data_IF_510360463488
#
_entry.id   IF_510360463488
#
_cell.length_a   1.000
_cell.length_b   1.000
_cell.length_c   1.000
_cell.angle_alpha   90.00
_cell.angle_beta   90.00
_cell.angle_gamma   90.00
#
_symmetry.space_group_name_H-M   'P 1'
#
loop_
_entity.id
_entity.type
_entity.pdbx_description
1 polymer ?
#
# COMPACT_ATOMS: atom_id res chain seq x y z
N UNK A 1 -38.14 -37.16 21.66
CA UNK A 1 -37.80 -36.12 22.94
C UNK A 1 -36.29 -37.20 23.45
N UNK A 2 -35.44 -37.09 24.32
CA UNK A 2 -34.18 -37.74 24.57
C UNK A 2 -34.09 -39.01 25.72
N UNK A 3 -35.07 -40.05 25.27
CA UNK A 3 -35.74 -40.22 26.46
C UNK A 3 -34.60 -41.83 27.18
N UNK A 4 -33.38 -42.03 26.35
CA UNK A 4 -32.19 -42.31 27.34
C UNK A 4 -31.27 -41.62 28.17
N UNK A 5 -30.80 -41.87 29.51
CA UNK A 5 -30.15 -41.06 30.46
C UNK A 5 -28.67 -41.19 29.71
N UNK A 6 -28.19 -41.77 28.99
CA UNK A 6 -26.74 -41.87 28.30
C UNK A 6 -27.00 -40.82 27.51
N UNK A 7 -27.99 -40.76 25.97
CA UNK A 7 -28.30 -39.52 25.57
C UNK A 7 -27.99 -38.08 26.33
N UNK A 8 -28.80 -38.18 26.95
CA UNK A 8 -28.89 -36.99 27.78
C UNK A 8 -27.09 -36.06 28.60
N UNK A 9 -26.73 -37.31 28.72
CA UNK A 9 -25.40 -36.90 29.26
C UNK A 9 -24.61 -36.62 28.11
N UNK A 10 -24.46 -37.55 26.77
CA UNK A 10 -24.12 -37.23 25.81
C UNK A 10 -24.25 -35.95 25.62
N UNK A 11 -25.84 -35.08 25.22
CA UNK A 11 -25.89 -34.05 25.20
C UNK A 11 -25.17 -32.68 25.86
N UNK A 12 -25.42 -32.80 26.97
CA UNK A 12 -25.08 -32.22 28.31
C UNK A 12 -23.19 -31.91 28.17
N UNK A 13 -22.57 -32.92 27.68
CA UNK A 13 -21.16 -33.21 27.43
C UNK A 13 -21.13 -32.23 26.31
N UNK A 14 -21.82 -32.10 25.35
CA UNK A 14 -21.70 -31.73 23.53
C UNK A 14 -21.82 -29.53 24.01
N UNK A 15 -22.73 -29.64 24.20
CA UNK A 15 -23.35 -27.93 24.99
C UNK A 15 -21.98 -27.79 25.87
N UNK A 16 -21.50 -28.31 26.94
CA UNK A 16 -20.31 -27.79 27.62
C UNK A 16 -19.45 -27.62 26.88
N UNK A 17 -19.41 -28.51 25.57
CA UNK A 17 -17.92 -28.07 24.92
C UNK A 17 -18.11 -27.02 23.84
N UNK A 18 -19.60 -26.65 23.56
CA UNK A 18 -19.46 -25.89 22.37
C UNK A 18 -19.89 -24.15 23.56
N UNK A 19 -20.33 -24.36 24.69
CA UNK A 19 -20.03 -22.98 25.81
C UNK A 19 -18.60 -22.93 26.37
N UNK A 20 -18.03 -23.82 25.86
CA UNK A 20 -16.56 -23.57 26.19
C UNK A 20 -15.67 -22.64 25.26
N UNK A 21 -16.08 -23.50 23.47
CA UNK A 21 -15.43 -22.37 22.42
C UNK A 21 -15.74 -21.38 22.26
N UNK A 22 -17.52 -20.88 22.73
CA UNK A 22 -17.89 -19.72 22.64
C UNK A 22 -17.59 -18.73 23.84
N UNK A 23 -16.69 -18.99 24.43
CA UNK A 23 -15.92 -18.38 25.94
C UNK A 23 -14.68 -18.22 25.26
N UNK A 24 -13.49 -18.99 24.71
CA UNK A 24 -12.41 -18.54 23.85
C UNK A 24 -12.74 -17.94 22.55
N UNK A 25 -14.03 -17.83 21.91
CA UNK A 25 -14.13 -17.12 20.88
C UNK A 25 -14.11 -15.50 21.21
N UNK A 26 -15.21 -15.32 22.25
CA UNK A 26 -15.50 -13.84 22.83
C UNK A 26 -14.18 -13.32 23.84
N UNK A 27 -13.14 -14.49 24.13
CA UNK A 27 -11.95 -13.31 24.34
C UNK A 27 -11.10 -12.93 23.73
N UNK A 28 -10.77 -13.96 22.84
CA UNK A 28 -10.70 -13.38 21.34
C UNK A 28 -11.25 -12.09 20.75
N UNK A 29 -12.12 -11.96 20.62
CA UNK A 29 -12.86 -10.73 20.15
C UNK A 29 -12.79 -9.67 21.03
N UNK A 30 -12.67 -9.84 22.63
CA UNK A 30 -11.78 -8.94 23.34
C UNK A 30 -10.99 -8.23 23.31
N UNK A 31 -9.69 -8.89 22.74
CA UNK A 31 -8.27 -8.74 22.32
C UNK A 31 -7.84 -7.89 21.11
N UNK A 32 -9.15 -8.14 20.14
CA UNK A 32 -9.45 -7.12 18.64
C UNK A 32 -10.15 -6.25 18.59
N UNK A 33 -11.18 -5.76 19.57
CA UNK A 33 -11.96 -4.58 19.47
C UNK A 33 -11.43 -3.65 20.23
N UNK A 34 -10.80 -2.39 19.63
CA UNK A 34 -10.29 -0.95 20.04
C UNK A 34 -11.72 0.08 20.30
N UNK A 35 -12.76 -0.24 19.28
CA UNK A 35 -13.86 1.13 19.34
C UNK A 35 -14.56 1.03 20.53
N UNK A 36 -15.10 2.18 21.51
CA UNK A 36 -15.88 2.10 22.32
C UNK A 36 -16.77 1.66 21.93
N UNK A 37 -17.56 1.94 20.48
CA UNK A 37 -18.79 1.58 20.34
C UNK A 37 -18.52 -0.39 20.66
N UNK A 38 -17.62 -0.34 19.95
CA UNK A 38 -17.46 -2.27 19.68
C UNK A 38 -17.31 -2.69 21.36
N UNK A 39 -16.54 -1.99 22.21
CA UNK A 39 -16.69 -2.38 23.54
C UNK A 39 -17.78 -2.57 24.13
N UNK A 40 -18.51 -1.54 23.48
CA UNK A 40 -19.89 -1.35 24.25
C UNK A 40 -20.78 -2.57 24.20
N UNK A 41 -21.05 -2.79 22.79
CA UNK A 41 -21.46 -4.10 21.92
C UNK A 41 -21.15 -5.45 22.30
N UNK A 42 -19.92 -5.42 23.34
CA UNK A 42 -19.09 -6.87 23.24
C UNK A 42 -19.58 -6.82 24.92
N UNK A 43 -19.74 -5.87 25.72
CA UNK A 43 -19.88 -6.09 26.76
C UNK A 43 -21.92 -6.16 26.98
N UNK A 44 -22.28 -5.88 26.22
CA UNK A 44 -23.93 -6.20 26.25
C UNK A 44 -23.84 -7.99 25.80
N UNK A 45 -23.38 -8.63 24.77
CA UNK A 45 -23.08 -9.52 24.34
C UNK A 45 -22.61 -10.22 25.59
N UNK A 46 -21.37 -10.21 26.26
CA UNK A 46 -21.09 -10.63 27.81
C UNK A 46 -21.99 -10.90 28.44
N UNK A 47 -22.85 -9.60 29.03
CA UNK A 47 -24.25 -9.43 29.57
C UNK A 47 -25.73 -10.94 29.42
N UNK A 48 -25.48 -10.96 28.11
CA UNK A 48 -26.67 -11.54 27.97
C UNK A 48 -26.04 -13.14 27.68
N UNK A 49 -24.96 -13.32 27.32
CA UNK A 49 -24.64 -14.24 27.51
C UNK A 49 -24.30 -14.73 29.01
N UNK A 50 -23.74 -14.40 29.97
CA UNK A 50 -24.23 -14.37 31.68
C UNK A 50 -25.41 -15.14 31.92
N UNK A 51 -26.05 -13.86 31.64
CA UNK A 51 -27.88 -14.48 32.16
C UNK A 51 -27.91 -16.14 31.19
N UNK A 52 -27.80 -16.47 29.87
CA UNK A 52 -27.99 -17.58 29.55
C UNK A 52 -27.26 -18.17 30.47
N UNK A 53 -26.08 -18.30 30.61
CA UNK A 53 -25.57 -19.52 31.29
C UNK A 53 -26.06 -19.59 32.87
N UNK A 54 -26.24 -18.84 33.41
CA UNK A 54 -26.76 -19.00 34.41
C UNK A 54 -28.47 -20.12 34.48
N UNK A 55 -29.06 -20.21 33.49
CA UNK A 55 -30.06 -20.82 33.28
C UNK A 55 -29.56 -22.33 33.04
N UNK A 56 -28.57 -22.77 32.19
CA UNK A 56 -28.18 -24.39 31.73
C UNK A 56 -27.87 -25.16 33.24
N UNK A 57 -27.39 -24.83 34.19
CA UNK A 57 -28.02 -25.73 35.67
C UNK A 57 -29.31 -25.87 36.18
N UNK A 58 -29.82 -24.88 36.47
CA UNK A 58 -31.57 -25.20 36.38
C UNK A 58 -32.19 -26.13 35.57
N UNK A 59 -32.01 -25.80 34.38
CA UNK A 59 -32.57 -26.45 33.22
C UNK A 59 -31.69 -27.90 33.09
N UNK A 60 -30.62 -28.00 33.50
CA UNK A 60 -30.54 -29.69 33.22
C UNK A 60 -30.72 -30.46 34.19
N UNK A 61 -30.56 -30.05 35.22
CA UNK A 61 -31.45 -30.37 36.83
C UNK A 61 -32.37 -30.69 36.70
N UNK A 62 -33.08 -29.93 35.93
CA UNK A 62 -35.21 -30.20 36.05
C UNK A 62 -35.04 -31.19 34.63
N UNK A 63 -34.28 -31.59 34.05
CA UNK A 63 -34.11 -32.22 32.33
C UNK A 63 -33.56 -33.23 32.92
N UNK A 64 -33.02 -33.70 34.18
CA UNK A 64 -32.70 -35.13 35.06
C UNK A 64 -33.90 -36.02 35.92
N UNK A 65 -34.50 -35.16 36.24
CA UNK A 65 -36.19 -34.89 37.23
C UNK A 65 -37.22 -35.60 36.09
N UNK A 66 -37.58 -34.50 35.33
CA UNK A 66 -38.90 -35.03 34.18
C UNK A 66 -38.72 -34.08 32.50
N UNK A 67 -39.01 -34.62 32.15
CA UNK A 67 -39.26 -33.54 30.91
C UNK A 67 -40.62 -32.21 31.61
N UNK A 68 -41.24 -32.84 32.10
CA UNK A 68 -42.17 -32.16 32.45
C UNK A 68 -42.16 -30.88 33.16
N UNK A 69 -40.74 -30.73 34.48
CA UNK A 69 -40.05 -29.90 34.85
C UNK A 69 -39.50 -29.00 33.86
N UNK A 70 -38.93 -29.40 32.94
CA UNK A 70 -37.30 -28.84 31.95
C UNK A 70 -38.63 -27.90 31.02
N UNK A 71 -39.32 -28.44 30.72
CA UNK A 71 -40.10 -27.87 29.61
C UNK A 71 -40.53 -25.80 29.57
N UNK A 72 -41.37 -25.79 30.64
CA UNK A 72 -41.58 -24.29 31.28
C UNK A 72 -39.63 -23.63 30.99
N UNK A 73 -38.91 -24.23 31.88
CA UNK A 73 -37.80 -23.04 32.08
C UNK A 73 -37.08 -23.21 30.46
N UNK A 74 -37.54 -24.21 29.98
CA UNK A 74 -36.83 -24.04 28.52
C UNK A 74 -37.64 -22.55 27.61
N UNK A 75 -39.16 -22.74 27.56
CA UNK A 75 -39.75 -21.95 26.79
C UNK A 75 -40.05 -20.72 27.57
N UNK A 76 -40.11 -20.66 29.00
CA UNK A 76 -39.80 -19.52 29.57
C UNK A 76 -38.94 -18.64 29.68
N UNK A 77 -37.91 -19.25 29.50
CA UNK A 77 -36.49 -18.46 29.94
C UNK A 77 -35.60 -18.82 29.41
N UNK A 78 -35.26 -20.14 28.69
CA UNK A 78 -34.09 -20.30 28.06
C UNK A 78 -34.29 -19.58 26.60
N UNK A 79 -35.14 -19.77 25.70
CA UNK A 79 -35.74 -19.28 24.90
C UNK A 79 -35.42 -18.05 24.25
N UNK A 80 -36.01 -16.79 25.13
CA UNK A 80 -36.40 -15.76 25.38
C UNK A 80 -34.36 -15.13 25.86
N UNK A 81 -33.79 -15.73 26.71
CA UNK A 81 -32.39 -15.45 27.18
C UNK A 81 -31.56 -15.74 25.72
N UNK A 82 -31.67 -17.08 25.35
CA UNK A 82 -31.30 -17.44 23.91
C UNK A 82 -31.14 -16.47 22.80
N UNK A 83 -32.39 -16.13 22.32
CA UNK A 83 -32.69 -15.19 21.45
C UNK A 83 -32.03 -13.59 22.06
N UNK A 84 -32.05 -13.49 23.34
CA UNK A 84 -31.99 -11.60 23.21
C UNK A 84 -30.15 -12.17 23.62
N UNK A 85 -29.57 -13.10 23.03
CA UNK A 85 -28.20 -13.18 23.48
C UNK A 85 -27.87 -13.44 21.61
N UNK A 86 -28.47 -14.31 20.78
CA UNK A 86 -28.38 -13.77 19.19
C UNK A 86 -28.87 -12.52 19.21
N UNK A 87 -29.72 -11.77 18.98
CA UNK A 87 -29.97 -10.25 18.48
C UNK A 87 -28.36 -9.58 19.13
N UNK A 88 -28.07 -9.64 20.36
CA UNK A 88 -27.07 -8.85 20.96
C UNK A 88 -25.81 -9.01 19.80
N UNK A 89 -25.40 -10.33 19.19
CA UNK A 89 -24.44 -10.73 18.46
C UNK A 89 -25.21 -10.39 16.75
N UNK A 90 -26.27 -10.29 16.71
CA UNK A 90 -26.33 -9.87 15.67
C UNK A 90 -26.19 -7.74 15.63
N UNK A 91 -26.40 -7.22 16.34
CA UNK A 91 -26.33 -6.22 16.68
C UNK A 91 -24.46 -5.83 16.36
N UNK A 92 -23.29 -6.60 17.08
CA UNK A 92 -22.63 -6.48 16.89
C UNK A 92 -21.55 -6.97 15.43
N UNK A 93 -22.34 -7.46 14.68
CA UNK A 93 -22.58 -8.34 12.65
C UNK A 93 -22.76 -6.89 12.39
N UNK A 94 -23.90 -6.09 12.43
CA UNK A 94 -24.36 -5.21 11.91
C UNK A 94 -23.35 -4.52 12.06
N UNK A 95 -22.88 -4.07 13.17
CA UNK A 95 -21.95 -2.89 13.29
C UNK A 95 -20.63 -3.03 12.58
N UNK A 96 -19.71 -4.05 12.54
CA UNK A 96 -19.25 -4.60 11.91
C UNK A 96 -19.08 -4.34 10.14
N UNK A 97 -20.35 -4.73 9.58
CA UNK A 97 -20.68 -4.76 8.28
C UNK A 97 -20.86 -3.19 8.27
N UNK A 98 -21.24 -2.01 8.68
CA UNK A 98 -21.18 -0.87 8.70
C UNK A 98 -19.72 -0.43 8.94
N UNK A 99 -19.29 -0.58 9.56
CA UNK A 99 -17.73 -0.30 9.34
C UNK A 99 -16.99 -0.77 8.20
N UNK A 100 -17.13 -1.75 7.86
CA UNK A 100 -16.22 -2.55 6.81
C UNK A 100 -16.82 -1.55 5.39
N UNK A 101 -18.81 -1.18 5.29
CA UNK A 101 -19.03 -0.32 4.17
C UNK A 101 -18.34 1.17 4.32
N UNK A 102 -18.26 1.47 5.41
CA UNK A 102 -16.97 2.74 5.61
C UNK A 102 -16.00 2.75 5.20
N UNK A 103 -15.12 1.27 5.65
CA UNK A 103 -13.89 1.18 5.00
C UNK A 103 -13.74 1.36 3.79
N UNK A 104 -15.00 0.64 3.21
CA UNK A 104 -14.60 0.36 1.69
C UNK A 104 -14.87 1.94 0.95
N UNK A 105 -16.12 2.57 1.55
CA UNK A 105 -16.49 4.31 0.68
C UNK A 105 -14.88 4.93 1.18
N UNK A 106 -14.12 5.07 2.48
CA UNK A 106 -13.24 5.66 2.50
C UNK A 106 -11.81 5.30 1.56
N UNK A 107 -11.71 3.85 1.41
CA UNK A 107 -11.00 3.38 0.69
C UNK A 107 -10.87 3.55 -0.88
N UNK A 108 -12.25 4.26 -0.89
CA UNK A 108 -12.35 4.86 -2.53
C UNK A 108 -11.90 6.20 -2.58
N UNK A 109 -11.89 6.78 -1.45
CA UNK A 109 -11.49 8.22 -1.37
C UNK A 109 -9.71 8.34 -1.06
N UNK A 110 -9.26 6.80 -0.01
CA UNK A 110 -8.01 7.03 -0.46
C UNK A 110 -7.60 6.43 -1.09
N UNK A 111 -7.88 5.72 -2.39
CA UNK A 111 -7.56 5.46 -3.53
C UNK A 111 -7.49 6.00 -4.58
N UNK A 112 -8.54 7.61 -4.37
CA UNK A 112 -8.37 9.21 -5.06
C UNK A 112 -6.92 9.74 -4.70
N UNK A 113 -6.72 9.96 -3.66
CA UNK A 113 -5.81 9.88 -2.99
C UNK A 113 -4.07 10.01 -3.02
N UNK A 114 -3.94 8.60 -2.33
CA UNK A 114 -3.08 7.28 -2.91
C UNK A 114 -2.96 7.58 -4.55
N UNK A 115 -3.64 7.78 -5.78
CA UNK A 115 -3.35 7.71 -7.02
C UNK A 115 -2.57 9.23 -7.08
N UNK A 116 -3.51 10.29 -6.50
CA UNK A 116 -2.98 11.62 -6.44
C UNK A 116 -1.56 11.50 -5.98
N UNK A 117 -0.63 10.95 -5.01
CA UNK A 117 0.16 11.14 -4.47
C UNK A 117 1.34 10.52 -5.83
N UNK A 118 0.63 9.38 -5.97
CA UNK A 118 1.20 8.44 -6.60
C UNK A 118 1.81 9.37 -7.91
N UNK A 119 0.43 10.06 -8.90
CA UNK A 119 0.87 10.52 -9.92
C UNK A 119 1.92 12.22 -9.38
N UNK A 120 2.23 13.02 -8.34
CA UNK A 120 2.47 13.68 -7.77
C UNK A 120 3.94 12.87 -7.46
N UNK A 121 4.32 11.95 -7.41
CA UNK A 121 5.30 11.72 -6.98
C UNK A 121 6.08 11.28 -8.73
N UNK A 122 5.32 10.76 -9.72
CA UNK A 122 5.89 10.33 -10.64
C UNK A 122 6.16 11.67 -11.58
N UNK A 123 5.10 12.76 -11.52
CA UNK A 123 5.49 14.07 -12.09
C UNK A 123 6.67 14.05 -11.53
N UNK A 124 7.06 14.63 -10.00
CA UNK A 124 7.91 14.95 -9.66
C UNK A 124 9.37 14.64 -10.25
N UNK A 125 9.57 13.30 -10.35
CA UNK A 125 10.46 12.28 -10.76
C UNK A 125 11.23 13.15 -11.86
N UNK A 126 10.17 12.89 -13.08
CA UNK A 126 10.23 13.60 -14.41
C UNK A 126 10.43 14.55 -14.34
N UNK A 127 10.20 15.77 -13.55
CA UNK A 127 10.77 17.13 -13.78
C UNK A 127 11.98 17.53 -13.61
N UNK A 128 12.53 16.94 -11.95
CA UNK A 128 13.69 16.56 -11.85
C UNK A 128 14.88 15.90 -12.78
N UNK A 129 14.45 14.59 -13.50
CA UNK A 129 14.70 14.15 -14.44
C UNK A 129 15.31 15.24 -15.96
N UNK A 130 14.27 15.98 -16.25
CA UNK A 130 14.60 17.23 -17.51
C UNK A 130 14.78 18.27 -16.66
N UNK A 131 14.96 18.33 -15.49
CA UNK A 131 15.92 19.35 -15.04
C UNK A 131 17.35 18.83 -14.98
N UNK A 132 18.01 17.67 -14.29
CA UNK A 132 19.36 17.26 -14.02
C UNK A 132 19.83 17.18 -15.80
N UNK A 133 18.57 17.04 -16.95
CA UNK A 133 19.17 16.61 -18.69
C UNK A 133 19.51 18.05 -18.85
N UNK A 134 18.92 19.01 -18.44
CA UNK A 134 18.96 20.86 -18.89
C UNK A 134 20.45 21.15 -18.09
N UNK A 135 20.28 20.92 -16.69
CA UNK A 135 21.70 21.59 -15.76
C UNK A 135 22.67 20.77 -16.96
N UNK A 136 23.00 19.50 -16.94
CA UNK A 136 23.67 18.85 -17.47
C UNK A 136 24.70 19.56 -18.82
N UNK A 137 23.32 19.20 -20.06
CA UNK A 137 23.48 20.02 -21.28
C UNK A 137 23.96 21.51 -21.32
N UNK A 138 23.91 22.19 -20.14
CA UNK A 138 24.02 23.66 -20.15
C UNK A 138 25.43 23.87 -19.72
N UNK A 139 25.63 22.80 -18.50
CA UNK A 139 27.51 23.09 -17.63
C UNK A 139 27.79 22.69 -18.42
N UNK A 140 28.17 21.98 -19.46
CA UNK A 140 29.18 21.47 -21.18
C UNK A 140 28.97 21.81 -21.72
N UNK A 141 27.92 22.23 -22.09
CA UNK A 141 27.99 22.71 -23.88
C UNK A 141 28.12 24.19 -23.75
N UNK A 142 27.79 24.88 -22.88
CA UNK A 142 28.78 26.27 -22.60
C UNK A 142 30.03 26.76 -22.67
N UNK A 143 30.90 25.76 -21.99
CA UNK A 143 32.62 25.82 -22.27
C UNK A 143 33.26 25.61 -23.50
N UNK A 144 32.24 24.62 -24.47
CA UNK A 144 32.69 23.82 -25.50
C UNK A 144 32.48 24.83 -26.71
N UNK A 145 32.02 26.21 -26.58
CA UNK A 145 31.80 27.21 -27.38
C UNK A 145 32.85 28.18 -27.29
N UNK A 146 33.00 28.35 -26.24
CA UNK A 146 34.50 29.49 -26.00
C UNK A 146 35.75 28.60 -26.70
N UNK A 147 35.74 27.21 -26.24
CA UNK A 147 37.29 26.66 -26.89
C UNK A 147 36.69 27.00 -28.83
N UNK A 148 36.06 26.45 -29.12
CA UNK A 148 35.72 26.89 -30.48
C UNK A 148 36.09 28.16 -30.81
N UNK A 149 36.35 28.76 -30.22
CA UNK A 149 36.02 30.41 -30.87
C UNK A 149 37.40 30.47 -30.68
N UNK A 150 37.82 30.37 -29.41
CA UNK A 150 39.87 30.18 -29.35
C UNK A 150 40.31 29.90 -30.50
N UNK A 151 40.36 28.46 -30.60
CA UNK A 151 41.08 27.45 -31.87
C UNK A 151 40.77 28.40 -33.34
N UNK A 152 39.70 28.95 -33.17
CA UNK A 152 39.21 29.87 -34.75
C UNK A 152 40.11 30.68 -34.62
N UNK A 153 40.33 31.25 -33.05
CA UNK A 153 41.40 32.52 -33.55
C UNK A 153 42.86 32.68 -33.33
N UNK A 154 43.41 31.46 -32.52
CA UNK A 154 44.55 30.82 -33.36
C UNK A 154 44.60 30.17 -34.63
N UNK A 155 43.51 29.16 -35.41
CA UNK A 155 43.80 29.18 -36.77
C UNK A 155 43.92 30.64 -37.64
N UNK A 156 43.12 31.32 -37.64
CA UNK A 156 42.93 32.97 -38.03
C UNK A 156 44.76 33.36 -38.28
N UNK A 157 45.34 33.83 -36.60
CA UNK A 157 46.00 34.12 -36.50
C UNK A 157 47.55 33.53 -37.26
N UNK A 158 47.37 32.15 -37.13
CA UNK A 158 47.96 31.36 -37.38
C UNK A 158 48.50 30.77 -39.62
N UNK A 159 47.26 31.01 -39.50
CA UNK A 159 47.37 31.48 -40.90
C UNK A 159 47.96 32.94 -41.69
N UNK A 160 47.70 33.95 -40.82
CA UNK A 160 47.87 35.51 -41.17
C UNK A 160 48.88 35.52 -41.12
N UNK A 161 50.05 34.55 -39.68
CA UNK A 161 51.54 34.45 -39.79
C UNK A 161 51.96 34.10 -40.63
N UNK A 162 51.60 32.48 -41.33
CA UNK A 162 52.24 31.75 -42.57
C UNK A 162 52.05 32.41 -43.50
N UNK A 163 51.41 32.94 -43.97
CA UNK A 163 51.80 34.28 -45.15
C UNK A 163 52.51 35.33 -45.19
N UNK A 164 53.91 35.41 -44.25
CA UNK A 164 54.47 36.17 -44.19
C UNK A 164 56.06 36.00 -44.19
N UNK A 165 56.38 34.91 -43.68
CA UNK A 165 57.74 34.67 -44.72
C UNK A 165 58.01 34.11 -46.02
N UNK A 166 57.12 34.17 -46.77
CA UNK A 166 57.54 33.13 -48.53
C UNK A 166 57.59 34.94 -48.90
N UNK A 167 57.21 36.33 -48.80
CA UNK A 167 57.41 37.14 -49.41
C UNK A 167 59.00 38.09 -49.12
N UNK A 168 59.86 37.23 -48.71
CA UNK A 168 61.44 38.06 -48.26
C UNK A 168 62.05 37.09 -48.15
N UNK A 169 63.11 37.14 -48.76
CA UNK A 169 64.43 36.62 -49.55
C UNK A 169 64.53 34.94 -49.59
N UNK A 170 65.42 34.97 -50.54
CA UNK A 170 65.87 33.79 -51.53
C UNK A 170 66.22 33.44 -52.36
N UNK A 171 66.58 33.29 -53.31
CA UNK A 171 66.29 32.53 -54.76
C UNK A 171 66.33 30.85 -54.96
N UNK A 172 65.98 30.36 -54.22
CA UNK A 172 65.74 29.10 -53.84
C UNK A 172 64.33 28.19 -53.73
N UNK A 173 63.22 29.11 -54.00
CA UNK A 173 62.47 28.43 -53.83
C UNK A 173 61.38 27.93 -55.18
N UNK A 174 62.28 27.83 -56.65
CA UNK A 174 61.51 27.41 -57.23
C UNK A 174 61.93 26.19 -57.38
N UNK A 175 62.81 25.12 -56.79
CA UNK A 175 63.28 24.03 -56.87
C UNK A 175 62.81 23.30 -56.08
N UNK A 176 61.81 23.32 -55.44
CA UNK A 176 61.39 22.25 -54.23
C UNK A 176 60.15 22.63 -54.12
N UNK A 177 59.17 22.37 -55.57
CA UNK A 177 57.60 22.43 -55.32
C UNK A 177 57.32 21.48 -55.82
N UNK A 178 57.75 20.19 -56.23
CA UNK A 178 56.85 18.86 -56.37
C UNK A 178 56.55 18.25 -54.74
N UNK A 179 56.52 18.60 -53.89
CA UNK A 179 56.38 17.75 -52.18
C UNK A 179 55.38 18.46 -51.46
N UNK A 180 54.79 19.56 -51.58
CA UNK A 180 53.69 20.19 -50.93
C UNK A 180 52.20 19.68 -51.16
N UNK A 181 51.91 18.42 -51.94
CA UNK A 181 50.95 18.11 -52.42
C UNK A 181 49.86 17.55 -51.41
N UNK A 182 50.45 17.49 -50.31
CA UNK A 182 49.95 16.50 -49.25
C UNK A 182 48.78 16.75 -48.16
N UNK A 183 48.46 17.72 -48.30
CA UNK A 183 47.85 18.57 -46.89
C UNK A 183 46.82 19.86 -47.60
N UNK A 184 45.35 19.39 -47.90
CA UNK A 184 44.19 20.22 -47.97
C UNK A 184 42.74 19.21 -48.39
N UNK A 185 41.75 19.13 -48.29
CA UNK A 185 41.67 19.81 -46.69
C UNK A 185 40.32 18.64 -45.90
N UNK A 186 40.40 18.59 -44.81
CA UNK A 186 39.36 18.85 -44.05
C UNK A 186 38.04 19.79 -44.16
N UNK A 187 37.07 19.33 -44.81
CA UNK A 187 35.71 20.22 -44.90
C UNK A 187 34.63 19.72 -45.34
N UNK A 188 33.49 18.73 -44.61
CA UNK A 188 32.17 19.00 -44.89
C UNK A 188 31.55 19.16 -43.58
N UNK A 189 30.54 19.47 -43.34
CA UNK A 189 29.84 19.91 -41.94
C UNK A 189 28.95 18.56 -41.88
N UNK A 190 28.91 18.04 -40.53
CA UNK A 190 27.85 17.44 -39.78
C UNK A 190 26.35 18.33 -39.81
N UNK A 191 25.67 17.76 -41.14
CA UNK A 191 24.29 18.19 -40.58
C UNK A 191 23.49 17.21 -40.70
N UNK A 192 22.71 17.47 -39.25
CA UNK A 192 21.18 17.07 -39.01
C UNK A 192 21.65 15.16 -38.30
#
# INVERSE_FOLDING_TARGET
>A
MVDTAEERKKIKSEVEGYRKSNTEVLTKMEQQIHSEEGKRLLATITQRRAALLGLYPRFFEAAEHSVSEAKPILFKEFIPANDAFIASLKAMVEFQENQMHKAVEHDRAAYASARMISIALLTTAILISVAMALWIINSISGPLNTIRDVIGHVCKTMISRALFPLAATTKWVRLLLPLTNCWAPCGKPWAR
#
